data_IF_492883937144
#
_entry.id   IF_492883937144
#
_cell.length_a   1.000
_cell.length_b   1.000
_cell.length_c   1.000
_cell.angle_alpha   90.00
_cell.angle_beta   90.00
_cell.angle_gamma   90.00
#
_symmetry.space_group_name_H-M   'P 1'
#
loop_
_entity.id
_entity.type
_entity.pdbx_description
1 polymer ?
#
# COMPACT_ATOMS: atom_id res chain seq x y z
N UNK A 1 21.40 -37.36 8.62
CA UNK A 1 22.42 -35.98 8.70
C UNK A 1 21.63 -34.48 8.79
N UNK A 2 21.80 -33.62 9.52
CA UNK A 2 20.93 -32.29 9.66
C UNK A 2 21.27 -31.41 8.51
N UNK A 3 20.21 -31.03 7.55
CA UNK A 3 20.81 -30.06 6.30
C UNK A 3 20.21 -28.58 6.67
N UNK A 4 21.17 -27.54 6.36
CA UNK A 4 20.32 -26.21 6.59
C UNK A 4 20.82 -25.52 5.57
N UNK A 5 20.26 -24.12 4.94
CA UNK A 5 20.77 -23.29 3.84
C UNK A 5 20.46 -21.49 4.51
N UNK A 6 21.39 -20.74 4.29
CA UNK A 6 20.86 -19.71 4.92
C UNK A 6 21.12 -18.68 3.96
N UNK A 7 20.01 -16.98 3.63
CA UNK A 7 20.03 -16.33 2.80
C UNK A 7 19.84 -15.45 3.54
N UNK A 8 20.50 -13.50 2.63
CA UNK A 8 19.98 -12.72 3.11
C UNK A 8 19.32 -11.63 2.53
N UNK A 9 18.13 -10.30 2.95
CA UNK A 9 17.83 -9.80 2.27
C UNK A 9 17.44 -8.40 2.96
N UNK A 10 17.73 -7.15 2.18
CA UNK A 10 17.11 -6.20 3.19
C UNK A 10 15.85 -5.59 2.57
N UNK A 11 15.31 -4.88 4.30
CA UNK A 11 13.75 -4.31 3.99
C UNK A 11 14.05 -2.97 4.18
N UNK A 12 13.70 -1.94 3.39
CA UNK A 12 13.48 -0.29 3.92
C UNK A 12 12.82 -0.17 5.37
N UNK A 13 13.26 1.02 5.53
CA UNK A 13 12.52 1.54 7.11
C UNK A 13 11.03 1.80 6.80
N UNK A 14 11.03 2.15 5.62
CA UNK A 14 9.43 3.01 5.21
C UNK A 14 8.51 1.70 4.97
N UNK A 15 9.38 0.53 4.65
CA UNK A 15 8.39 -0.71 4.00
C UNK A 15 7.93 -1.14 5.79
N UNK A 16 8.83 -1.49 6.18
CA UNK A 16 8.73 -1.82 7.52
C UNK A 16 7.72 -1.23 8.32
N UNK A 17 7.43 -0.04 8.36
CA UNK A 17 6.32 0.87 9.17
C UNK A 17 4.87 0.46 8.62
N UNK A 18 5.03 0.26 6.85
CA UNK A 18 3.71 0.30 6.52
C UNK A 18 3.28 -1.20 5.90
N UNK A 19 3.90 -2.14 6.89
CA UNK A 19 3.56 -3.88 5.67
C UNK A 19 2.59 -3.92 7.07
N UNK A 20 1.88 -4.77 6.49
CA UNK A 20 0.73 -5.30 7.34
C UNK A 20 1.10 -6.56 7.77
N UNK A 21 1.58 -7.75 6.41
CA UNK A 21 2.21 -9.05 6.82
C UNK A 21 2.94 -9.56 5.60
N UNK A 22 3.92 -10.52 6.04
CA UNK A 22 4.80 -10.83 4.53
C UNK A 22 4.29 -11.89 4.52
N UNK A 23 3.99 -12.27 3.11
CA UNK A 23 4.05 -13.70 2.48
C UNK A 23 5.55 -14.22 2.02
N UNK A 24 5.85 -15.04 2.63
CA UNK A 24 7.37 -16.05 2.41
C UNK A 24 6.60 -17.06 1.80
N UNK A 25 6.72 -17.23 0.48
CA UNK A 25 6.83 -18.51 -0.94
C UNK A 25 8.19 -19.12 -1.41
N UNK A 26 8.18 -20.78 -1.14
CA UNK A 26 8.83 -21.70 -1.52
C UNK A 26 8.28 -22.48 -2.35
N UNK A 27 9.72 -23.26 -3.13
CA UNK A 27 9.47 -24.38 -3.44
C UNK A 27 10.51 -25.42 -2.73
N UNK A 28 9.59 -26.75 -2.69
CA UNK A 28 10.53 -28.06 -1.80
C UNK A 28 10.67 -29.04 -2.53
N UNK A 29 11.68 -29.23 -3.00
CA UNK A 29 12.01 -30.48 -3.70
C UNK A 29 12.88 -31.63 -2.86
N UNK A 30 12.28 -32.86 -2.76
CA UNK A 30 12.65 -34.45 -2.33
C UNK A 30 13.75 -34.75 -2.79
N UNK A 31 14.61 -34.92 -2.64
CA UNK A 31 15.55 -36.26 -3.50
C UNK A 31 15.35 -37.59 -2.69
N UNK A 32 15.09 -37.80 -1.43
CA UNK A 32 15.04 -38.81 -1.10
C UNK A 32 13.67 -39.43 0.01
N UNK A 33 13.84 -41.05 -0.36
CA UNK A 33 12.72 -41.37 0.49
C UNK A 33 12.12 -41.15 1.57
N UNK A 34 13.20 -40.80 2.26
CA UNK A 34 12.66 -40.13 3.74
C UNK A 34 12.98 -38.91 4.15
N UNK A 35 11.79 -38.11 4.68
CA UNK A 35 11.75 -36.81 5.03
C UNK A 35 11.45 -36.69 6.89
N UNK A 36 11.88 -35.80 6.91
CA UNK A 36 11.96 -35.45 8.33
C UNK A 36 11.34 -34.04 8.26
N UNK A 37 11.55 -33.57 9.53
CA UNK A 37 10.52 -32.26 10.16
C UNK A 37 11.61 -31.03 9.62
N UNK A 38 10.77 -29.98 8.91
CA UNK A 38 11.56 -29.05 8.44
C UNK A 38 11.07 -27.86 9.46
N UNK A 39 12.52 -27.25 9.81
CA UNK A 39 12.00 -25.63 10.51
C UNK A 39 12.34 -24.49 9.99
N UNK A 40 11.95 -23.54 9.69
CA UNK A 40 11.76 -22.05 8.93
C UNK A 40 12.32 -20.90 9.93
N UNK A 41 13.54 -20.39 10.18
CA UNK A 41 13.76 -19.35 11.01
C UNK A 41 14.09 -17.86 10.37
N UNK A 42 13.64 -17.01 10.83
CA UNK A 42 13.87 -15.54 10.55
C UNK A 42 14.53 -14.79 11.67
N UNK A 43 15.89 -14.17 11.34
CA UNK A 43 16.68 -13.65 12.44
C UNK A 43 16.53 -14.66 13.68
N UNK A 44 17.12 -15.93 13.21
CA UNK A 44 17.06 -16.56 14.75
C UNK A 44 15.83 -17.19 15.56
N UNK A 45 14.61 -16.11 15.01
CA UNK A 45 13.63 -17.29 15.37
C UNK A 45 12.51 -17.80 14.46
N UNK A 46 12.42 -18.66 15.17
CA UNK A 46 11.42 -19.92 14.41
C UNK A 46 10.70 -19.24 13.93
N UNK A 47 9.48 -19.54 12.68
CA UNK A 47 8.21 -19.20 12.51
C UNK A 47 7.76 -19.99 11.30
N UNK A 48 8.20 -21.04 11.20
CA UNK A 48 6.95 -22.25 11.41
C UNK A 48 7.97 -23.47 11.26
N UNK A 49 7.10 -24.33 11.47
CA UNK A 49 7.39 -26.18 12.02
C UNK A 49 6.52 -27.25 10.99
N UNK A 50 7.00 -27.92 10.12
CA UNK A 50 6.23 -28.45 9.39
C UNK A 50 7.05 -29.95 8.39
N UNK A 51 6.02 -30.77 8.17
CA UNK A 51 7.06 -31.65 7.24
C UNK A 51 6.42 -31.82 5.79
N UNK A 52 7.09 -30.92 4.83
CA UNK A 52 6.97 -30.76 3.70
C UNK A 52 6.60 -31.64 2.78
N UNK A 53 5.04 -30.95 2.24
CA UNK A 53 5.30 -32.01 0.87
C UNK A 53 5.61 -31.42 -0.55
N UNK A 54 6.13 -32.20 -0.89
CA UNK A 54 7.65 -32.54 -1.78
C UNK A 54 6.86 -32.61 -3.06
N UNK A 55 7.51 -31.37 -4.06
CA UNK A 55 7.16 -31.75 -5.01
C UNK A 55 6.00 -30.24 -5.82
N UNK A 56 5.52 -29.80 -4.58
CA UNK A 56 4.22 -28.01 -4.62
C UNK A 56 4.97 -27.19 -3.58
N UNK A 57 4.06 -25.88 -4.09
CA UNK A 57 4.73 -24.53 -3.78
C UNK A 57 4.23 -24.34 -2.17
N UNK A 58 4.92 -23.95 -1.35
CA UNK A 58 4.00 -23.69 0.36
C UNK A 58 4.35 -22.05 0.07
N UNK A 59 2.96 -21.66 1.12
CA UNK A 59 2.96 -20.49 1.78
C UNK A 59 2.75 -20.02 3.18
N UNK A 60 3.58 -18.82 3.45
CA UNK A 60 2.98 -18.69 4.60
C UNK A 60 2.88 -17.39 5.28
N UNK A 61 1.77 -16.62 5.72
CA UNK A 61 1.80 -15.34 6.25
C UNK A 61 2.83 -15.41 7.35
N UNK A 62 3.72 -14.39 7.62
CA UNK A 62 4.42 -14.06 8.57
C UNK A 62 4.37 -12.69 8.75
N UNK A 63 4.11 -12.32 10.95
CA UNK A 63 4.13 -11.33 11.21
C UNK A 63 5.09 -10.08 10.93
N UNK A 64 5.27 -8.76 10.55
CA UNK A 64 6.13 -7.74 10.13
C UNK A 64 7.01 -7.61 12.01
N UNK A 65 6.63 -8.24 12.94
CA UNK A 65 7.69 -8.24 14.26
C UNK A 65 8.77 -9.31 13.81
N UNK A 66 8.62 -10.47 13.18
CA UNK A 66 10.00 -11.43 12.68
C UNK A 66 10.71 -10.40 11.97
N UNK A 67 10.44 -9.07 11.42
CA UNK A 67 11.91 -8.48 10.36
C UNK A 67 12.38 -7.24 11.38
N UNK A 68 13.15 -6.85 10.91
CA UNK A 68 14.17 -5.32 11.21
C UNK A 68 14.24 -4.21 9.92
N UNK A 69 14.54 -3.11 9.72
CA UNK A 69 15.27 -2.50 9.01
C UNK A 69 16.14 -2.88 8.51
N UNK A 70 16.80 -3.10 7.18
CA UNK A 70 17.93 -3.62 7.29
C UNK A 70 18.15 -4.49 7.04
N UNK A 71 19.39 -5.18 6.98
CA UNK A 71 19.65 -6.79 6.88
C UNK A 71 18.78 -7.48 7.24
N UNK A 72 18.12 -9.15 6.98
CA UNK A 72 17.07 -9.94 7.42
C UNK A 72 17.72 -11.55 6.97
N UNK A 73 17.61 -12.37 7.92
CA UNK A 73 18.30 -13.53 7.66
C UNK A 73 16.86 -14.69 7.53
N UNK A 74 16.54 -15.53 6.37
CA UNK A 74 16.28 -16.53 6.80
C UNK A 74 16.94 -17.79 6.37
N UNK A 75 16.68 -18.63 7.55
CA UNK A 75 17.54 -20.06 7.30
C UNK A 75 16.54 -21.01 7.17
N UNK A 76 16.65 -21.94 6.83
CA UNK A 76 15.73 -23.68 6.48
C UNK A 76 16.58 -24.57 6.80
N UNK A 77 16.26 -25.31 8.46
CA UNK A 77 16.79 -26.62 8.31
C UNK A 77 15.95 -27.72 8.40
N UNK A 78 16.35 -28.95 8.37
CA UNK A 78 15.39 -30.19 8.55
C UNK A 78 16.57 -31.39 8.93
N UNK A 79 15.66 -31.95 10.27
CA UNK A 79 16.07 -32.94 10.82
C UNK A 79 16.39 -34.05 9.96
N UNK A 80 16.05 -34.71 9.28
CA UNK A 80 16.01 -35.42 8.19
C UNK A 80 15.78 -35.51 6.92
N UNK A 81 16.42 -36.55 5.75
CA UNK A 81 16.40 -36.23 4.48
C UNK A 81 17.04 -35.22 3.63
N UNK A 82 16.84 -35.24 2.44
CA UNK A 82 17.61 -34.50 1.22
C UNK A 82 16.65 -33.45 0.91
N UNK A 83 16.82 -31.90 0.91
CA UNK A 83 16.08 -31.30 0.79
C UNK A 83 16.97 -30.19 -0.40
N UNK A 84 16.22 -30.31 -1.46
CA UNK A 84 16.40 -28.52 -2.33
C UNK A 84 14.93 -27.71 -2.48
N UNK A 85 15.60 -26.56 -1.90
CA UNK A 85 14.96 -25.25 -1.64
C UNK A 85 15.40 -24.03 -2.15
N UNK A 86 14.05 -24.14 -3.24
CA UNK A 86 14.15 -22.98 -4.45
C UNK A 86 13.17 -22.14 -4.14
N UNK A 87 13.04 -20.98 -5.14
CA UNK A 87 12.53 -19.78 -5.29
C UNK A 87 12.07 -19.28 -4.42
N UNK A 88 12.90 -18.92 -3.16
CA UNK A 88 12.23 -18.45 -1.78
C UNK A 88 11.98 -16.91 -2.24
N UNK A 89 10.97 -16.36 -1.90
CA UNK A 89 10.47 -15.08 -2.21
C UNK A 89 9.43 -14.93 -0.77
N UNK A 90 9.85 -13.68 -0.69
CA UNK A 90 9.14 -12.52 0.96
C UNK A 90 8.47 -11.70 0.12
N UNK A 91 7.22 -11.57 -0.15
CA UNK A 91 6.35 -10.34 -1.12
C UNK A 91 5.88 -9.62 0.65
N UNK A 92 6.32 -8.18 0.25
CA UNK A 92 5.39 -7.56 1.51
C UNK A 92 3.69 -7.39 1.23
N UNK A 93 3.01 -7.82 2.28
CA UNK A 93 0.89 -7.14 1.80
C UNK A 93 1.52 -5.69 2.69
N UNK A 94 1.03 -4.66 2.05
CA UNK A 94 0.88 -3.03 2.41
C UNK A 94 -0.33 -2.82 3.29
N UNK A 95 -0.18 -1.86 4.28
CA UNK A 95 -1.38 -1.95 5.30
C UNK A 95 -2.49 -1.53 4.22
N UNK A 96 -4.06 -1.46 3.93
CA UNK A 96 -4.28 -0.01 3.82
C UNK A 96 -4.21 1.17 3.16
N UNK A 97 -3.49 1.87 2.76
CA UNK A 97 -3.56 3.15 3.38
C UNK A 97 -5.16 4.19 3.25
N UNK A 98 -5.10 4.10 4.41
CA UNK A 98 -6.72 5.20 4.43
C UNK A 98 -6.33 6.32 3.71
N UNK A 99 -6.58 7.03 2.80
CA UNK A 99 -6.34 8.08 2.96
C UNK A 99 -7.79 9.29 3.64
N UNK A 100 -7.28 10.49 3.57
CA UNK A 100 -8.61 11.46 4.06
C UNK A 100 -9.18 11.63 3.08
N UNK A 101 -10.40 11.66 3.47
CA UNK A 101 -11.85 12.39 2.67
C UNK A 101 -12.22 12.86 3.40
N UNK A 102 -12.71 14.41 2.96
CA UNK A 102 -13.00 15.98 2.88
C UNK A 102 -14.50 15.89 2.46
N UNK A 103 -15.14 16.62 3.27
CA UNK A 103 -16.52 16.89 3.31
C UNK A 103 -17.05 18.08 3.14
N UNK A 104 -18.01 18.60 1.89
CA UNK A 104 -18.66 19.66 1.84
C UNK A 104 -19.84 19.86 1.66
N UNK A 105 -20.55 21.00 2.18
CA UNK A 105 -22.16 21.02 1.83
C UNK A 105 -22.38 22.03 1.22
N UNK A 106 -23.31 21.78 -0.28
CA UNK A 106 -23.52 22.76 -1.13
C UNK A 106 -25.01 22.28 -0.74
N UNK A 107 -25.96 23.80 -0.75
CA UNK A 107 -26.98 24.40 -0.14
C UNK A 107 -28.06 24.46 -1.73
N UNK A 108 -29.00 23.91 -1.19
CA UNK A 108 -30.05 24.08 -2.33
C UNK A 108 -29.87 25.25 -3.13
N UNK A 109 -30.12 26.46 -2.69
CA UNK A 109 -29.76 27.92 -3.66
C UNK A 109 -28.67 27.90 -4.26
N UNK A 110 -27.34 27.17 -3.84
CA UNK A 110 -26.28 27.53 -4.48
C UNK A 110 -25.76 26.31 -5.96
N UNK A 111 -26.60 25.38 -5.37
CA UNK A 111 -26.93 24.08 -6.11
C UNK A 111 -27.93 24.67 -7.44
N UNK A 112 -29.04 24.77 -7.45
CA UNK A 112 -29.50 25.44 -8.22
C UNK A 112 -28.62 26.58 -9.26
N UNK A 113 -27.77 27.95 -8.62
CA UNK A 113 -27.26 28.68 -9.74
C UNK A 113 -26.00 27.75 -10.39
N UNK A 114 -25.34 26.91 -9.70
CA UNK A 114 -24.27 25.82 -10.15
C UNK A 114 -24.64 25.12 -11.55
N UNK A 115 -26.25 24.89 -11.33
CA UNK A 115 -26.43 23.73 -12.60
C UNK A 115 -27.09 25.07 -13.62
N UNK A 116 -27.55 26.26 -13.37
CA UNK A 116 -27.72 27.19 -14.26
C UNK A 116 -26.78 28.14 -14.68
N UNK A 117 -25.50 28.00 -14.13
CA UNK A 117 -24.21 27.95 -14.58
C UNK A 117 -23.98 29.52 -14.40
N UNK A 118 -24.73 29.87 -13.03
CA UNK A 118 -25.08 31.68 -12.57
C UNK A 118 -23.76 31.66 -11.63
N UNK A 119 -23.14 30.35 -10.95
CA UNK A 119 -22.16 30.37 -10.12
C UNK A 119 -21.56 28.99 -10.77
N UNK A 120 -20.09 28.91 -10.00
CA UNK A 120 -19.05 28.15 -10.28
C UNK A 120 -18.63 27.70 -8.98
N UNK A 121 -17.98 26.37 -9.28
CA UNK A 121 -16.91 25.64 -8.13
C UNK A 121 -16.19 25.06 -8.30
N UNK A 122 -14.98 25.61 -7.16
CA UNK A 122 -14.07 25.35 -7.81
C UNK A 122 -13.07 24.51 -6.29
N UNK A 123 -12.34 23.47 -6.63
CA UNK A 123 -11.01 23.40 -5.25
C UNK A 123 -9.48 24.19 -5.46
N UNK A 124 -9.47 24.60 -4.57
CA UNK A 124 -7.91 24.78 -4.30
C UNK A 124 -7.10 24.24 -3.58
N UNK A 125 -6.01 23.45 -3.80
CA UNK A 125 -5.09 22.82 -3.08
C UNK A 125 -3.81 24.15 -3.10
N UNK A 126 -3.11 24.00 -1.69
CA UNK A 126 -1.96 24.23 -1.32
C UNK A 126 -1.07 23.87 -0.56
N UNK A 127 0.02 23.55 -1.73
CA UNK A 127 1.09 22.65 -0.63
C UNK A 127 1.86 23.28 0.13
N UNK A 128 2.64 22.17 0.57
CA UNK A 128 3.73 22.31 1.88
C UNK A 128 4.93 23.21 1.22
N UNK A 129 5.19 22.51 -0.08
CA UNK A 129 6.44 22.66 -1.11
C UNK A 129 6.26 23.09 -2.58
N UNK A 130 7.24 23.02 -3.70
CA UNK A 130 7.16 22.95 -4.94
C UNK A 130 7.45 22.11 -5.53
N UNK A 131 8.16 20.68 -4.60
CA UNK A 131 8.51 19.12 -5.25
C UNK A 131 7.35 18.63 -5.97
N UNK A 132 8.00 18.07 -6.84
CA UNK A 132 6.98 17.03 -7.70
C UNK A 132 5.82 16.01 -7.13
N UNK A 133 4.72 16.61 -7.75
CA UNK A 133 3.56 15.91 -6.75
C UNK A 133 2.59 14.90 -7.81
N UNK A 134 2.45 13.89 -7.17
CA UNK A 134 1.15 13.17 -8.26
C UNK A 134 0.52 12.08 -7.56
N UNK A 135 -1.16 12.55 -7.34
CA UNK A 135 -1.99 12.25 -6.28
C UNK A 135 -3.22 12.28 -7.55
N UNK A 136 -4.20 10.70 -7.05
CA UNK A 136 -5.53 11.31 -7.46
C UNK A 136 -6.39 12.13 -6.76
N UNK A 137 -7.42 12.82 -7.15
CA UNK A 137 -8.09 12.98 -6.46
C UNK A 137 -9.87 11.91 -7.03
N UNK A 138 -11.12 11.97 -5.83
CA UNK A 138 -12.18 11.55 -5.88
C UNK A 138 -13.00 12.27 -5.77
N UNK A 139 -14.12 13.03 -6.64
CA UNK A 139 -15.01 14.09 -6.25
C UNK A 139 -16.17 12.71 -6.04
N UNK A 140 -17.57 12.36 -5.57
CA UNK A 140 -18.60 11.80 -5.67
C UNK A 140 -18.70 10.64 -6.67
N UNK A 141 -17.49 9.88 -6.35
CA UNK A 141 -17.01 8.83 -7.50
C UNK A 141 -16.44 8.86 -8.58
N UNK A 142 -16.14 10.35 -8.75
CA UNK A 142 -15.22 10.76 -9.84
C UNK A 142 -13.75 10.61 -9.79
N UNK A 143 -13.11 9.79 -10.78
CA UNK A 143 -11.30 10.33 -10.10
C UNK A 143 -11.14 11.19 -11.22
N UNK A 144 -9.52 11.68 -10.83
CA UNK A 144 -9.05 12.86 -11.42
C UNK A 144 -7.41 12.14 -11.06
N UNK A 145 -6.86 11.87 -12.15
CA UNK A 145 -5.27 12.30 -11.79
C UNK A 145 -4.84 13.55 -11.93
N UNK A 146 -3.80 14.06 -11.13
CA UNK A 146 -2.96 15.22 -11.10
C UNK A 146 -1.64 15.03 -10.84
N UNK A 147 -0.56 15.77 -12.11
CA UNK A 147 0.88 15.74 -11.63
C UNK A 147 0.84 17.01 -12.06
N UNK A 148 1.71 17.81 -11.51
CA UNK A 148 2.39 18.87 -11.17
C UNK A 148 3.19 19.04 -10.30
N UNK A 149 4.17 20.43 -10.34
CA UNK A 149 5.46 20.35 -9.84
C UNK A 149 5.48 22.04 -9.38
N UNK A 150 4.37 21.95 -9.00
CA UNK A 150 3.64 23.68 -8.32
C UNK A 150 3.25 23.49 -6.80
N UNK A 151 3.30 24.93 -5.95
CA UNK A 151 2.93 25.05 -4.35
C UNK A 151 1.57 25.39 -4.69
N UNK A 152 0.60 25.36 -5.75
CA UNK A 152 -1.13 25.40 -5.74
C UNK A 152 -1.62 24.95 -6.85
N UNK A 153 -2.73 23.87 -6.83
CA UNK A 153 -3.44 23.51 -7.70
C UNK A 153 -4.88 24.05 -7.86
N UNK A 154 -5.44 24.39 -8.80
CA UNK A 154 -6.87 24.53 -8.90
C UNK A 154 -7.49 23.52 -9.63
N UNK A 155 -8.72 23.28 -9.30
CA UNK A 155 -9.67 22.69 -9.86
C UNK A 155 -11.22 22.89 -10.27
N UNK A 156 -11.58 23.81 -11.12
CA UNK A 156 -13.12 23.91 -11.35
C UNK A 156 -13.76 22.98 -11.39
N UNK A 157 -14.68 22.84 -10.71
CA UNK A 157 -15.90 21.17 -10.82
C UNK A 157 -16.59 21.38 -11.90
N UNK A 158 -16.59 20.60 -12.56
CA UNK A 158 -18.01 20.43 -13.36
C UNK A 158 -19.58 20.28 -12.77
N UNK A 159 -20.62 20.67 -13.44
CA UNK A 159 -21.78 21.10 -12.37
C UNK A 159 -21.81 19.22 -12.15
N UNK A 160 -21.75 18.60 -13.03
CA UNK A 160 -21.97 16.77 -13.04
C UNK A 160 -21.38 16.16 -12.48
N UNK A 161 -20.45 16.62 -11.39
CA UNK A 161 -19.38 16.19 -10.43
C UNK A 161 -19.96 16.65 -9.40
N UNK A 162 -20.74 17.85 -9.35
CA UNK A 162 -21.41 17.63 -8.16
C UNK A 162 -22.78 17.13 -7.41
N UNK A 163 -23.18 16.89 -6.15
CA UNK A 163 -24.47 16.64 -6.27
C UNK A 163 -25.03 17.59 -4.89
N UNK A 164 -26.41 17.87 -4.64
CA UNK A 164 -26.73 18.90 -4.17
C UNK A 164 -26.62 18.13 -2.38
N UNK A 165 -26.55 18.84 -1.69
CA UNK A 165 -25.83 18.55 -0.19
C UNK A 165 -24.80 18.16 0.16
N UNK A 166 -24.28 16.78 0.55
CA UNK A 166 -22.98 16.52 1.08
C UNK A 166 -22.32 16.04 -0.14
N UNK A 167 -20.87 16.50 -0.65
CA UNK A 167 -20.05 15.78 -0.84
C UNK A 167 -18.86 15.67 -0.72
N UNK A 168 -18.46 14.60 -1.20
CA UNK A 168 -16.91 13.97 -0.70
C UNK A 168 -15.70 13.75 -1.41
N UNK A 169 -14.88 14.99 -0.91
CA UNK A 169 -13.29 14.97 -1.30
C UNK A 169 -12.50 14.02 -0.73
N UNK A 170 -12.09 12.40 -1.38
CA UNK A 170 -10.83 12.03 -0.98
C UNK A 170 -9.76 12.23 -1.82
N UNK A 171 -8.04 12.09 -1.30
CA UNK A 171 -7.33 12.67 -2.33
C UNK A 171 -6.46 11.76 -1.74
N UNK A 172 -5.47 10.64 -2.87
CA UNK A 172 -4.91 9.70 -3.01
C UNK A 172 -3.50 9.82 -3.69
N UNK A 173 -2.52 9.97 -2.87
CA UNK A 173 -1.39 10.33 -3.45
C UNK A 173 -0.58 9.48 -3.56
N UNK A 174 0.49 9.14 -4.92
CA UNK A 174 0.87 8.26 -5.72
C UNK A 174 2.35 8.74 -5.36
N UNK A 175 2.49 10.06 -4.79
CA UNK A 175 4.18 10.05 -4.10
C UNK A 175 3.60 11.01 -2.68
N UNK A 176 4.94 11.28 -1.76
CA UNK A 176 4.35 12.15 -0.56
C UNK A 176 4.03 13.47 -1.20
N UNK A 177 2.73 13.78 -0.38
CA UNK A 177 2.05 14.79 -0.44
C UNK A 177 1.69 15.40 0.76
N UNK A 178 2.25 16.99 0.89
CA UNK A 178 2.18 17.59 2.01
C UNK A 178 0.84 18.64 2.02
N UNK A 179 -0.22 19.07 2.17
CA UNK A 179 -1.49 20.03 1.81
C UNK A 179 -1.10 20.48 2.66
N UNK A 180 -0.90 21.66 2.93
CA UNK A 180 -0.80 22.93 4.05
C UNK A 180 -2.25 23.79 4.00
N UNK A 181 -3.13 23.99 2.91
CA UNK A 181 -4.39 24.49 2.94
C UNK A 181 -5.13 23.64 1.79
N UNK A 182 -6.48 23.21 1.61
CA UNK A 182 -7.57 22.65 0.62
C UNK A 182 -9.05 23.72 1.40
N UNK A 183 -9.30 24.23 -0.02
CA UNK A 183 -10.64 25.41 -0.24
C UNK A 183 -11.40 24.87 -1.07
N UNK A 184 -12.84 24.88 -0.81
CA UNK A 184 -13.97 25.04 -1.66
C UNK A 184 -14.30 25.80 -1.87
N UNK A 185 -14.59 26.97 -2.63
CA UNK A 185 -15.01 28.27 -3.36
C UNK A 185 -15.70 28.07 -3.67
N UNK A 186 -16.85 28.98 -3.81
CA UNK A 186 -18.16 29.74 -5.02
C UNK A 186 -17.53 31.13 -5.39
N UNK A 187 -17.59 31.17 -7.04
CA UNK A 187 -17.69 32.20 -7.42
C UNK A 187 -18.32 32.36 -8.32
N UNK A 188 -18.52 33.46 -9.09
CA UNK A 188 -19.33 34.38 -10.39
C UNK A 188 -18.57 33.93 -11.59
N UNK A 189 -18.76 33.58 -13.04
CA UNK A 189 -18.23 33.09 -13.55
C UNK A 189 -17.50 34.82 -14.26
#
# INVERSE_FOLDING_TARGET
>A
SMQSSKSSFDIASFERNNVEKYMLSFYVDCASTTTGKMSVEINDRNVAEFVPDCGSPLAFDLAPSYFVSGENDIAFSADAGRYSIQQIKIVPSFKDIQYPTYYFNIKNEEFIKIINETLKARMKIRFADSSHKEFNFRINNIIKRVDISNFEYTYEFPKEDLLQGNNALKIEPINTLEISELKVEYFNP
#
